data_IF_910134693053
#
_entry.id   IF_910134693053
#
_cell.length_a   1.000
_cell.length_b   1.000
_cell.length_c   1.000
_cell.angle_alpha   90.00
_cell.angle_beta   90.00
_cell.angle_gamma   90.00
#
_symmetry.space_group_name_H-M   'P 1'
#
loop_
_entity.id
_entity.type
_entity.pdbx_description
1 polymer ?
#
# COMPACT_ATOMS: atom_id res chain seq x y z
N UNK A 1 -22.44 48.14 -15.93
CA UNK A 1 -23.42 49.28 -15.74
C UNK A 1 -22.04 50.33 -16.69
N UNK A 2 -20.81 50.49 -16.38
CA UNK A 2 -20.16 51.39 -17.20
C UNK A 2 -20.19 51.86 -18.26
N UNK A 3 -21.16 50.43 -19.17
CA UNK A 3 -21.61 50.86 -20.84
C UNK A 3 -23.01 51.26 -20.80
N UNK A 4 -23.50 51.73 -20.06
CA UNK A 4 -24.88 52.76 -19.93
C UNK A 4 -26.20 51.68 -20.03
N UNK A 5 -25.60 50.52 -19.27
CA UNK A 5 -26.89 49.73 -18.55
C UNK A 5 -27.70 50.18 -17.27
N UNK A 6 -29.33 50.17 -17.83
CA UNK A 6 -30.38 50.79 -16.79
C UNK A 6 -30.70 49.81 -16.03
N UNK A 7 -30.49 48.31 -16.62
CA UNK A 7 -30.78 47.49 -15.58
C UNK A 7 -29.72 46.08 -15.82
N UNK A 8 -29.85 45.55 -14.61
CA UNK A 8 -28.57 44.19 -13.95
C UNK A 8 -29.24 43.23 -14.81
N UNK A 9 -30.28 43.01 -15.31
CA UNK A 9 -30.61 41.95 -16.16
C UNK A 9 -30.24 41.90 -17.44
N UNK A 10 -30.68 43.05 -18.17
CA UNK A 10 -29.91 43.04 -19.35
C UNK A 10 -28.29 43.38 -19.48
N UNK A 11 -28.03 43.82 -18.72
CA UNK A 11 -26.27 43.66 -18.20
C UNK A 11 -25.94 42.63 -18.23
N UNK A 12 -26.84 41.12 -17.94
CA UNK A 12 -26.04 39.98 -17.40
C UNK A 12 -26.72 39.16 -18.57
N UNK A 13 -27.57 39.74 -19.05
CA UNK A 13 -27.77 38.86 -20.18
C UNK A 13 -26.73 38.79 -21.23
N UNK A 14 -26.27 40.30 -21.84
CA UNK A 14 -25.12 40.58 -22.56
C UNK A 14 -23.59 40.64 -22.32
N UNK A 15 -23.57 40.05 -20.91
CA UNK A 15 -21.91 39.50 -20.69
C UNK A 15 -21.89 37.99 -20.38
N UNK A 16 -23.34 37.51 -20.37
CA UNK A 16 -23.63 35.73 -20.81
C UNK A 16 -23.36 35.75 -22.23
N UNK A 17 -23.56 36.46 -23.68
CA UNK A 17 -23.14 35.97 -24.81
C UNK A 17 -22.33 35.90 -24.92
N UNK A 18 -21.17 36.79 -24.32
CA UNK A 18 -19.42 37.16 -24.58
C UNK A 18 -18.90 35.80 -23.98
N UNK A 19 -19.60 35.58 -22.39
CA UNK A 19 -18.56 34.45 -22.20
C UNK A 19 -18.93 33.35 -21.34
N UNK A 20 -20.53 32.83 -22.59
CA UNK A 20 -20.94 31.18 -22.67
C UNK A 20 -20.15 30.64 -23.19
N UNK A 21 -19.86 30.57 -24.36
CA UNK A 21 -18.91 30.45 -25.14
C UNK A 21 -17.62 29.73 -24.85
N UNK A 22 -17.16 30.61 -24.00
CA UNK A 22 -15.72 30.61 -23.19
C UNK A 22 -15.34 29.61 -22.31
N UNK A 23 -16.87 29.49 -21.19
CA UNK A 23 -17.01 28.76 -20.16
C UNK A 23 -17.25 27.43 -20.34
N UNK A 24 -18.42 27.51 -21.59
CA UNK A 24 -18.22 26.12 -21.74
C UNK A 24 -17.25 25.01 -22.63
N UNK A 25 -16.31 26.08 -23.63
CA UNK A 25 -15.27 25.46 -24.83
C UNK A 25 -14.28 25.14 -23.15
N UNK A 26 -14.07 25.42 -22.09
CA UNK A 26 -12.91 25.36 -21.32
C UNK A 26 -13.36 24.06 -20.29
N UNK A 27 -14.85 24.23 -20.23
CA UNK A 27 -15.14 22.92 -19.75
C UNK A 27 -14.92 22.02 -20.06
N UNK A 28 -15.43 21.74 -21.22
CA UNK A 28 -15.22 20.60 -22.14
C UNK A 28 -13.90 20.04 -22.56
N UNK A 29 -13.08 21.45 -22.73
CA UNK A 29 -11.97 20.62 -22.39
C UNK A 29 -10.99 20.20 -21.39
N UNK A 30 -11.57 20.42 -19.90
CA UNK A 30 -10.96 19.96 -18.71
C UNK A 30 -11.68 18.81 -19.08
N UNK A 31 -13.27 18.37 -19.23
CA UNK A 31 -13.62 17.12 -19.18
C UNK A 31 -13.07 15.90 -20.15
N UNK A 32 -12.73 16.28 -21.28
CA UNK A 32 -11.72 15.87 -22.01
C UNK A 32 -10.36 15.61 -22.03
N UNK A 33 -9.92 15.96 -20.58
CA UNK A 33 -8.50 15.25 -19.86
C UNK A 33 -9.13 14.45 -19.44
N UNK A 34 -9.54 14.82 -18.19
CA UNK A 34 -10.03 13.78 -17.04
C UNK A 34 -10.90 12.75 -17.25
N UNK A 35 -11.68 12.60 -18.28
CA UNK A 35 -12.73 11.37 -18.53
C UNK A 35 -11.41 10.40 -19.23
N UNK A 36 -10.72 10.47 -20.03
CA UNK A 36 -9.59 9.04 -20.69
C UNK A 36 -9.06 8.92 -19.38
N UNK A 37 -8.12 9.55 -18.63
CA UNK A 37 -7.36 8.94 -17.46
C UNK A 37 -8.39 8.07 -16.63
N UNK A 38 -9.66 8.54 -16.96
CA UNK A 38 -10.27 7.60 -16.26
C UNK A 38 -10.47 6.02 -16.22
N UNK A 39 -10.04 6.29 -17.34
CA UNK A 39 -10.21 4.13 -17.70
C UNK A 39 -8.95 3.75 -17.79
N UNK A 40 -7.83 4.31 -17.43
CA UNK A 40 -6.35 4.00 -16.98
C UNK A 40 -6.47 2.24 -16.37
N UNK A 41 -5.84 1.72 -16.16
CA UNK A 41 -6.43 0.07 -15.87
C UNK A 41 -4.97 0.47 -14.34
N UNK A 42 -4.91 -0.62 -13.47
CA UNK A 42 -3.81 -1.21 -12.33
C UNK A 42 -4.07 -0.83 -11.71
N UNK A 43 -2.77 0.02 -10.37
CA UNK A 43 -2.95 0.29 -9.01
C UNK A 43 -3.31 1.75 -9.51
N UNK A 44 -2.90 2.58 -9.97
CA UNK A 44 -2.67 3.52 -10.76
C UNK A 44 -3.91 4.49 -10.87
N UNK A 45 -4.85 3.41 -11.86
CA UNK A 45 -6.36 3.34 -12.26
C UNK A 45 -6.88 3.60 -10.93
N UNK A 46 -6.80 2.63 -10.46
CA UNK A 46 -7.76 2.99 -9.07
C UNK A 46 -8.25 4.46 -8.88
N UNK A 47 -6.93 5.12 -8.55
CA UNK A 47 -6.96 6.48 -7.88
C UNK A 47 -7.40 7.39 -8.96
N UNK A 48 -7.21 7.09 -10.03
CA UNK A 48 -7.58 8.00 -10.96
C UNK A 48 -9.00 8.05 -11.90
N UNK A 49 -9.61 6.90 -11.63
CA UNK A 49 -10.54 6.71 -11.78
C UNK A 49 -11.90 7.47 -11.33
N UNK A 50 -11.79 7.41 -9.54
CA UNK A 50 -11.98 8.21 -8.86
C UNK A 50 -11.55 9.87 -8.99
N UNK A 51 -10.42 9.90 -8.98
CA UNK A 51 -10.48 11.54 -9.05
C UNK A 51 -10.57 12.14 -10.48
N UNK A 52 -10.44 11.12 -11.58
CA UNK A 52 -10.80 11.90 -12.98
C UNK A 52 -11.93 11.98 -13.23
N UNK A 53 -12.84 10.64 -12.61
CA UNK A 53 -14.30 11.33 -12.86
C UNK A 53 -15.29 11.74 -11.93
N UNK A 54 -14.82 12.23 -10.62
CA UNK A 54 -15.34 13.03 -9.69
C UNK A 54 -14.74 14.50 -10.13
N UNK A 55 -13.80 14.87 -10.77
CA UNK A 55 -13.14 16.11 -11.34
C UNK A 55 -14.46 16.31 -12.37
N UNK A 56 -14.46 15.18 -13.38
CA UNK A 56 -15.36 15.50 -14.49
C UNK A 56 -16.81 16.15 -14.60
N UNK A 57 -17.17 15.63 -13.30
CA UNK A 57 -18.57 15.44 -12.64
C UNK A 57 -18.23 17.05 -12.20
N UNK A 58 -17.80 17.26 -11.33
CA UNK A 58 -17.49 18.82 -10.87
C UNK A 58 -17.33 19.84 -11.59
N UNK A 59 -16.28 19.99 -12.49
CA UNK A 59 -16.38 20.93 -13.49
C UNK A 59 -17.79 20.96 -14.59
N UNK A 60 -18.60 20.00 -14.64
CA UNK A 60 -19.62 20.00 -15.33
C UNK A 60 -20.44 20.61 -14.99
N UNK A 61 -20.86 20.11 -13.41
CA UNK A 61 -21.70 21.18 -12.21
C UNK A 61 -21.33 22.44 -12.37
N UNK A 62 -19.96 22.92 -12.04
CA UNK A 62 -19.17 24.12 -12.07
C UNK A 62 -19.93 24.88 -13.47
N UNK A 63 -20.25 24.06 -14.57
CA UNK A 63 -20.32 24.80 -15.58
C UNK A 63 -21.52 25.15 -15.95
N UNK A 64 -22.40 24.48 -15.21
CA UNK A 64 -23.95 24.61 -15.31
C UNK A 64 -24.53 25.94 -14.20
N UNK A 65 -23.16 25.50 -12.96
CA UNK A 65 -23.56 26.65 -12.29
C UNK A 65 -23.41 28.50 -12.53
N UNK A 66 -21.92 28.55 -13.37
CA UNK A 66 -21.45 29.80 -13.92
C UNK A 66 -22.72 30.00 -14.98
N UNK A 67 -23.10 29.20 -16.14
CA UNK A 67 -23.76 29.62 -17.14
C UNK A 67 -25.49 30.05 -16.66
N UNK A 68 -25.82 29.17 -15.45
CA UNK A 68 -27.63 29.39 -14.78
C UNK A 68 -27.61 30.74 -13.46
N UNK A 69 -26.56 30.11 -12.22
CA UNK A 69 -27.05 30.71 -10.45
C UNK A 69 -25.85 32.09 -11.26
N UNK A 70 -24.65 32.10 -11.36
CA UNK A 70 -24.14 32.96 -11.50
C UNK A 70 -24.41 34.37 -12.11
N UNK A 71 -25.43 34.20 -13.40
CA UNK A 71 -25.91 35.52 -14.07
C UNK A 71 -27.23 35.40 -13.58
N UNK A 72 -28.30 34.84 -12.72
CA UNK A 72 -29.19 35.02 -12.19
C UNK A 72 -29.08 35.97 -10.42
N UNK A 73 -28.09 35.06 -10.10
CA UNK A 73 -27.38 35.90 -9.23
C UNK A 73 -26.94 37.67 -9.19
N UNK A 74 -26.02 37.68 -10.35
CA UNK A 74 -25.82 38.99 -10.73
C UNK A 74 -26.55 40.06 -11.55
N UNK A 75 -28.00 39.23 -11.82
CA UNK A 75 -29.25 40.16 -12.05
C UNK A 75 -29.98 40.92 -11.10
N UNK A 76 -30.51 39.33 -9.96
CA UNK A 76 -30.72 40.03 -8.66
C UNK A 76 -29.84 41.17 -7.92
N UNK A 77 -28.54 40.73 -7.70
CA UNK A 77 -27.94 41.07 -6.60
C UNK A 77 -27.63 42.94 -6.78
N UNK A 78 -26.85 42.47 -8.22
CA UNK A 78 -25.91 44.33 -8.52
C UNK A 78 -27.47 44.74 -8.78
N UNK A 79 -26.40 46.43 -7.82
CA UNK A 79 -27.31 47.18 -8.05
C UNK A 79 -26.66 48.84 -9.08
N UNK A 80 -27.38 49.38 -9.97
CA UNK A 80 -26.66 50.67 -10.54
C UNK A 80 -25.79 51.09 -9.60
N UNK A 81 -24.34 51.72 -9.97
CA UNK A 81 -23.45 52.45 -9.56
C UNK A 81 -24.40 53.94 -9.60
N UNK A 82 -25.12 54.23 -10.46
CA UNK A 82 -25.67 55.45 -10.92
C UNK A 82 -27.17 56.12 -10.50
N UNK A 83 -27.40 56.36 -9.72
CA UNK A 83 -28.07 57.75 -9.16
C UNK A 83 -29.71 57.55 -10.54
N UNK A 84 -30.81 57.45 -9.94
CA UNK A 84 -31.95 57.35 -11.38
C UNK A 84 -31.50 59.30 -11.81
N UNK A 85 -30.68 60.04 -11.04
CA UNK A 85 -30.81 61.73 -11.76
C UNK A 85 -29.27 62.00 -12.13
N UNK A 86 -28.82 60.34 -12.66
CA UNK A 86 -27.39 60.10 -13.42
C UNK A 86 -25.84 61.10 -12.56
N UNK A 87 -25.96 60.66 -11.22
CA UNK A 87 -24.64 61.28 -10.72
C UNK A 87 -24.53 59.77 -9.89
N UNK A 88 -22.66 59.83 -9.93
CA UNK A 88 -22.19 58.52 -9.52
C UNK A 88 -22.36 58.31 -8.03
N UNK A 89 -22.54 57.11 -7.11
CA UNK A 89 -23.01 57.40 -6.50
C UNK A 89 -21.53 57.65 -5.41
N UNK A 90 -21.23 58.35 -4.04
CA UNK A 90 -19.85 58.58 -3.23
C UNK A 90 -19.53 57.98 -2.42
N UNK A 91 -19.86 56.60 -2.66
CA UNK A 91 -19.64 55.55 -1.22
C UNK A 91 -18.27 54.94 -1.31
N UNK A 92 -18.00 54.03 -0.30
CA UNK A 92 -16.42 53.54 -0.47
C UNK A 92 -16.47 52.36 -1.31
N UNK A 93 -17.60 52.19 -1.15
CA UNK A 93 -17.47 50.62 -2.11
C UNK A 93 -17.17 51.58 -4.06
N UNK A 94 -17.87 52.48 -4.32
CA UNK A 94 -17.38 52.77 -5.38
C UNK A 94 -16.42 53.70 -5.45
N UNK A 95 -15.76 54.47 -4.84
CA UNK A 95 -13.80 54.37 -4.76
C UNK A 95 -13.33 53.30 -5.08
N UNK A 96 -13.30 52.30 -4.00
CA UNK A 96 -12.76 50.80 -4.21
C UNK A 96 -12.84 50.66 -5.88
N UNK A 97 -14.05 50.26 -6.11
CA UNK A 97 -14.41 49.61 -7.48
C UNK A 97 -13.66 50.87 -8.53
N UNK A 98 -14.06 51.91 -8.45
CA UNK A 98 -13.13 52.98 -9.05
C UNK A 98 -11.83 52.80 -9.56
N UNK A 99 -11.00 52.78 -7.69
CA UNK A 99 -9.21 52.34 -8.43
C UNK A 99 -8.56 51.14 -8.24
N UNK A 100 -9.64 50.09 -8.00
CA UNK A 100 -9.86 48.66 -9.27
C UNK A 100 -9.69 48.46 -10.54
N UNK A 101 -10.65 48.87 -10.69
CA UNK A 101 -10.91 49.79 -12.58
C UNK A 101 -10.02 49.68 -12.94
N UNK A 102 -9.17 50.98 -12.44
CA UNK A 102 -8.22 51.74 -12.74
C UNK A 102 -7.18 51.34 -13.00
N UNK A 103 -6.84 50.01 -12.18
CA UNK A 103 -5.50 49.40 -12.00
C UNK A 103 -5.46 48.17 -12.85
N UNK A 104 -7.23 47.76 -12.98
CA UNK A 104 -7.26 46.79 -14.01
C UNK A 104 -7.21 47.11 -15.40
N UNK A 105 -7.93 48.29 -15.79
CA UNK A 105 -7.39 48.94 -17.04
C UNK A 105 -5.83 48.88 -17.33
N UNK A 106 -5.27 49.71 -16.58
CA UNK A 106 -3.82 49.26 -16.67
C UNK A 106 -2.82 48.26 -16.92
N UNK A 107 -3.59 47.08 -16.24
CA UNK A 107 -2.78 45.58 -16.43
C UNK A 107 -3.41 45.00 -17.84
N UNK A 108 -4.29 45.33 -18.38
CA UNK A 108 -5.24 45.05 -19.86
C UNK A 108 -4.24 45.15 -20.82
N UNK A 109 -4.17 47.21 -20.72
CA UNK A 109 -3.48 47.42 -21.45
C UNK A 109 -2.39 46.83 -21.61
N UNK A 110 -1.18 46.79 -19.91
CA UNK A 110 0.33 46.05 -20.43
C UNK A 110 0.33 44.39 -21.02
N UNK A 111 -1.08 43.75 -20.41
CA UNK A 111 -1.86 42.51 -21.59
C UNK A 111 -1.63 43.03 -22.98
N UNK A 112 -2.30 43.07 -23.17
CA UNK A 112 -2.51 43.51 -25.22
C UNK A 112 -1.50 44.14 -25.53
N UNK A 113 -0.53 44.91 -25.44
CA UNK A 113 0.88 45.20 -25.76
C UNK A 113 1.81 43.65 -25.49
N UNK A 114 1.88 42.97 -24.85
CA UNK A 114 2.32 41.90 -24.06
C UNK A 114 1.71 40.86 -25.76
N UNK A 115 0.71 40.68 -25.78
CA UNK A 115 -0.05 40.13 -26.71
C UNK A 115 0.76 40.35 -28.49
N UNK A 116 0.24 41.70 -28.39
CA UNK A 116 0.23 42.37 -29.30
C UNK A 116 2.05 42.08 -30.04
N UNK A 117 2.97 41.72 -29.10
CA UNK A 117 4.20 41.49 -29.64
C UNK A 117 4.53 39.87 -29.61
N UNK A 118 4.00 39.36 -29.37
CA UNK A 118 4.06 38.02 -29.74
C UNK A 118 3.17 37.57 -31.03
N UNK A 119 1.89 38.51 -31.15
CA UNK A 119 1.82 38.55 -32.52
C UNK A 119 2.45 38.91 -33.62
N UNK A 120 2.90 39.93 -33.33
CA UNK A 120 3.85 40.87 -34.38
C UNK A 120 5.29 39.89 -34.46
N UNK A 121 5.96 39.57 -33.50
CA UNK A 121 7.00 38.47 -33.50
C UNK A 121 6.95 37.28 -33.31
N UNK A 122 6.60 36.64 -34.47
CA UNK A 122 6.33 35.24 -34.35
C UNK A 122 6.77 34.13 -34.30
N UNK A 123 8.23 34.57 -34.04
CA UNK A 123 9.58 33.77 -33.56
C UNK A 123 9.91 33.46 -31.93
N UNK A 124 9.36 34.85 -31.86
CA UNK A 124 9.50 34.55 -29.84
C UNK A 124 8.36 33.91 -29.52
N UNK A 125 7.11 33.11 -30.22
CA UNK A 125 6.00 32.55 -29.76
C UNK A 125 6.34 31.56 -29.60
N UNK A 126 7.31 31.16 -31.15
CA UNK A 126 8.19 29.89 -31.18
C UNK A 126 9.15 29.73 -30.55
N UNK A 127 9.93 30.37 -30.11
CA UNK A 127 11.01 30.42 -28.95
C UNK A 127 10.65 29.65 -28.05
N UNK A 128 9.38 30.64 -27.57
CA UNK A 128 8.69 30.38 -25.77
C UNK A 128 8.27 28.90 -26.04
N UNK A 129 7.36 28.87 -27.11
CA UNK A 129 7.10 27.53 -27.28
C UNK A 129 8.04 25.83 -27.47
N UNK A 130 8.97 26.63 -27.75
CA UNK A 130 9.80 25.25 -27.86
C UNK A 130 10.83 25.30 -26.68
N UNK A 131 10.82 26.63 -25.72
CA UNK A 131 11.54 26.40 -24.68
C UNK A 131 11.09 25.64 -23.51
N UNK A 132 9.86 26.05 -23.68
CA UNK A 132 8.34 25.17 -22.69
C UNK A 132 9.04 23.72 -23.29
N UNK A 133 8.55 23.15 -24.38
CA UNK A 133 8.81 22.05 -24.91
C UNK A 133 10.10 21.13 -24.21
N UNK A 134 11.22 21.99 -24.44
CA UNK A 134 12.79 21.66 -24.11
C UNK A 134 12.51 21.44 -22.69
N UNK A 135 11.98 22.28 -21.61
CA UNK A 135 11.90 21.85 -20.52
C UNK A 135 11.05 20.72 -19.93
N UNK A 136 9.56 21.11 -20.37
CA UNK A 136 9.06 19.76 -20.31
C UNK A 136 9.95 18.34 -20.41
N UNK A 137 10.71 18.31 -21.42
CA UNK A 137 11.31 17.47 -22.17
C UNK A 137 12.16 16.81 -20.93
N UNK A 138 13.42 17.82 -20.68
CA UNK A 138 14.26 17.97 -19.64
C UNK A 138 13.69 17.62 -17.94
N UNK A 139 12.67 18.08 -17.53
CA UNK A 139 11.69 17.70 -16.32
C UNK A 139 11.60 16.90 -16.46
N UNK A 140 11.05 16.22 -17.36
CA UNK A 140 10.27 14.42 -17.66
C UNK A 140 11.89 13.25 -17.63
N UNK A 141 12.79 13.61 -17.68
CA UNK A 141 13.65 12.90 -17.72
C UNK A 141 14.27 12.95 -16.39
N UNK A 142 14.61 14.06 -15.64
CA UNK A 142 14.68 14.15 -14.29
C UNK A 142 14.45 14.02 -13.02
N UNK A 143 12.91 14.38 -13.33
CA UNK A 143 12.21 14.31 -12.49
C UNK A 143 11.79 12.66 -12.02
N UNK A 144 11.91 12.47 -11.05
CA UNK A 144 11.56 10.89 -10.24
C UNK A 144 9.94 10.95 -10.67
N UNK A 145 10.14 9.63 -10.84
CA UNK A 145 8.85 9.11 -10.96
C UNK A 145 8.37 7.62 -9.65
N UNK A 146 7.01 8.44 -8.93
CA UNK A 146 6.68 7.68 -7.93
C UNK A 146 5.05 7.51 -7.81
N UNK A 147 4.52 6.66 -7.20
CA UNK A 147 3.20 6.68 -7.08
C UNK A 147 2.85 7.72 -6.07
N UNK A 148 3.02 7.57 -4.93
CA UNK A 148 3.26 8.34 -4.11
C UNK A 148 4.43 8.46 -3.20
N UNK A 149 4.99 10.12 -2.74
CA UNK A 149 6.53 10.22 -2.16
C UNK A 149 6.30 9.49 -0.67
N UNK A 150 7.39 8.92 0.03
CA UNK A 150 7.58 8.84 1.52
C UNK A 150 6.92 10.00 2.19
N UNK A 151 6.47 9.78 3.10
CA UNK A 151 6.17 10.73 4.39
C UNK A 151 6.73 10.29 5.08
N UNK A 152 7.00 11.13 6.46
CA UNK A 152 6.95 10.02 7.90
C UNK A 152 5.66 10.50 8.49
N UNK A 153 4.87 9.14 8.60
CA UNK A 153 4.12 9.19 9.12
C UNK A 153 3.53 8.80 10.93
N UNK A 154 4.95 8.72 11.19
CA UNK A 154 5.51 8.87 13.00
C UNK A 154 4.85 6.87 13.19
N UNK A 155 4.94 6.03 12.32
CA UNK A 155 4.93 4.91 12.65
C UNK A 155 5.83 3.98 12.15
N UNK A 156 6.54 2.70 12.64
CA UNK A 156 7.32 1.74 12.48
C UNK A 156 6.61 0.57 12.57
N UNK A 157 6.46 -0.61 11.51
CA UNK A 157 6.55 -1.75 11.90
C UNK A 157 7.66 -2.85 12.01
N UNK A 158 8.02 -3.32 13.55
CA UNK A 158 9.53 -3.87 13.12
C UNK A 158 9.03 -5.71 13.27
N UNK A 159 9.10 -6.01 12.54
CA UNK A 159 8.83 -7.43 12.20
C UNK A 159 10.31 -8.38 12.79
N UNK A 160 9.47 -9.44 13.66
CA UNK A 160 10.78 -10.24 14.29
C UNK A 160 10.07 -11.44 14.41
N UNK A 161 11.26 -12.15 13.71
CA UNK A 161 11.16 -13.86 13.09
C UNK A 161 12.19 -14.72 14.15
N UNK A 162 11.75 -15.60 14.99
CA UNK A 162 12.43 -16.53 15.17
C UNK A 162 12.36 -17.24 14.61
N UNK A 163 13.49 -18.75 14.93
CA UNK A 163 13.90 -20.17 14.71
C UNK A 163 12.55 -20.29 14.11
N UNK A 164 12.54 -21.02 12.77
CA UNK A 164 11.38 -22.26 12.69
C UNK A 164 10.73 -22.89 13.23
N UNK A 165 9.65 -23.13 14.07
CA UNK A 165 9.53 -23.90 14.72
C UNK A 165 9.45 -23.46 16.33
N UNK A 166 9.74 -22.38 16.41
CA UNK A 166 10.09 -21.60 18.01
C UNK A 166 8.15 -21.99 18.27
N UNK A 167 8.32 -21.96 19.70
CA UNK A 167 6.81 -21.60 20.66
C UNK A 167 6.76 -20.24 20.65
N UNK A 168 5.12 -20.17 20.64
CA UNK A 168 4.82 -18.31 20.69
C UNK A 168 6.03 -17.90 22.07
N UNK A 169 5.56 -18.56 23.34
CA UNK A 169 6.35 -18.53 24.16
C UNK A 169 7.81 -17.77 24.30
N UNK A 170 8.44 -18.66 23.46
CA UNK A 170 10.20 -18.62 23.04
C UNK A 170 10.14 -16.87 22.54
N UNK A 171 8.86 -17.10 21.38
CA UNK A 171 9.05 -15.70 20.40
C UNK A 171 8.50 -14.51 21.23
N UNK A 172 7.72 -14.83 22.20
CA UNK A 172 7.19 -13.56 23.14
C UNK A 172 8.05 -13.06 23.55
N UNK A 173 9.21 -13.70 24.66
CA UNK A 173 10.40 -13.56 25.59
C UNK A 173 11.32 -12.72 24.23
N UNK A 174 11.81 -13.34 23.32
CA UNK A 174 12.85 -12.75 22.21
C UNK A 174 11.44 -11.35 22.03
N UNK A 175 10.66 -10.86 21.75
CA UNK A 175 9.92 -10.00 21.53
C UNK A 175 10.00 -9.18 22.73
N UNK A 176 9.54 -9.38 23.92
CA UNK A 176 10.17 -8.69 25.44
C UNK A 176 11.48 -8.02 25.84
N UNK A 177 12.30 -8.61 25.49
CA UNK A 177 13.67 -8.07 25.15
C UNK A 177 13.73 -7.07 24.23
N UNK A 178 13.78 -7.53 23.16
CA UNK A 178 13.70 -6.35 21.63
C UNK A 178 12.77 -4.93 22.07
N UNK A 179 11.42 -5.22 23.40
CA UNK A 179 10.63 -4.40 23.44
C UNK A 179 11.52 -3.45 24.82
N UNK A 180 11.87 -3.91 25.72
CA UNK A 180 12.86 -3.30 26.66
C UNK A 180 13.56 -2.42 25.80
N UNK A 181 14.64 -2.91 24.68
CA UNK A 181 15.35 -2.33 24.28
C UNK A 181 14.80 -0.89 23.40
N UNK A 182 14.21 -1.09 22.84
CA UNK A 182 13.37 -0.21 21.82
C UNK A 182 12.77 0.91 22.69
N UNK A 183 12.13 0.80 24.02
CA UNK A 183 11.62 1.98 24.82
C UNK A 183 12.92 2.96 25.56
N UNK A 184 14.06 2.39 25.12
CA UNK A 184 15.25 3.39 25.58
C UNK A 184 15.42 4.89 24.13
N UNK A 185 14.60 4.48 23.18
CA UNK A 185 14.47 5.55 22.08
C UNK A 185 13.63 6.70 22.20
N UNK A 186 14.15 8.10 22.56
CA UNK A 186 13.26 8.73 23.25
C UNK A 186 12.52 9.40 22.05
N UNK A 187 12.62 9.64 20.78
CA UNK A 187 11.22 9.64 19.68
C UNK A 187 10.23 8.99 19.87
N UNK A 188 10.33 7.96 20.55
CA UNK A 188 9.05 7.01 21.02
C UNK A 188 7.85 7.85 21.61
N UNK A 189 6.39 7.07 21.30
CA UNK A 189 5.46 7.52 22.32
C UNK A 189 5.07 6.15 22.82
N UNK A 190 5.24 5.30 21.91
CA UNK A 190 4.50 4.36 22.71
C UNK A 190 4.96 2.90 21.89
N UNK A 191 4.83 1.84 22.31
CA UNK A 191 5.15 0.62 21.63
C UNK A 191 3.97 -0.34 21.97
N UNK A 192 3.20 -0.96 20.77
CA UNK A 192 2.51 -2.15 20.98
C UNK A 192 3.13 -3.70 20.21
N UNK A 193 2.97 -4.65 21.20
CA UNK A 193 3.59 -6.05 21.12
C UNK A 193 2.29 -6.84 20.66
N UNK A 194 2.50 -7.65 19.53
CA UNK A 194 1.76 -8.39 18.81
C UNK A 194 2.78 -10.04 18.42
N UNK A 195 2.50 -11.13 19.40
CA UNK A 195 2.96 -12.51 19.47
C UNK A 195 1.87 -13.26 18.42
N UNK A 196 2.62 -14.09 17.94
CA UNK A 196 2.49 -15.20 16.99
C UNK A 196 1.76 -14.67 15.35
N UNK A 197 1.93 -12.95 14.96
CA UNK A 197 1.46 -12.77 13.60
C UNK A 197 2.57 -11.90 13.15
N UNK A 198 3.02 -11.95 12.05
CA UNK A 198 4.07 -11.11 11.57
C UNK A 198 3.60 -10.42 10.04
N UNK A 199 4.19 -9.49 9.91
CA UNK A 199 3.03 -8.45 9.11
C UNK A 199 3.66 -8.98 7.21
N UNK A 200 4.85 -9.91 7.46
CA UNK A 200 5.31 -10.13 6.27
C UNK A 200 4.78 -11.46 5.90
N UNK A 201 4.87 -12.45 6.81
CA UNK A 201 4.60 -14.09 7.14
C UNK A 201 3.28 -14.63 7.76
N UNK A 202 2.20 -13.64 7.90
CA UNK A 202 0.93 -13.99 8.60
C UNK A 202 1.16 -14.57 9.86
N UNK A 203 0.21 -15.65 9.98
CA UNK A 203 0.14 -15.65 11.26
C UNK A 203 1.05 -17.30 11.84
N UNK A 204 1.50 -17.02 12.70
CA UNK A 204 2.68 -18.77 13.10
C UNK A 204 3.32 -17.95 14.39
N UNK A 205 3.59 -19.40 15.29
CA UNK A 205 4.39 -18.80 16.58
C UNK A 205 5.75 -18.49 16.70
N UNK A 206 6.54 -18.67 15.58
CA UNK A 206 7.80 -18.12 15.33
C UNK A 206 7.85 -16.56 14.29
N UNK A 207 6.51 -16.31 14.70
CA UNK A 207 6.73 -14.77 13.95
C UNK A 207 5.67 -13.78 15.17
N UNK A 208 6.09 -12.41 15.39
CA UNK A 208 5.58 -11.48 15.77
C UNK A 208 6.18 -10.07 15.53
N UNK A 209 5.06 -9.03 16.00
CA UNK A 209 4.88 -7.65 15.14
C UNK A 209 5.24 -6.81 16.55
N UNK A 210 6.33 -5.54 16.69
CA UNK A 210 5.96 -4.47 17.51
C UNK A 210 5.57 -3.18 16.57
N UNK A 211 4.89 -2.77 16.79
CA UNK A 211 4.14 -1.75 16.09
C UNK A 211 4.85 -0.45 16.52
N UNK A 212 5.63 0.37 16.15
CA UNK A 212 6.13 1.68 16.93
C UNK A 212 5.62 3.13 16.39
N UNK A 213 5.00 3.54 17.56
CA UNK A 213 4.28 4.87 17.54
C UNK A 213 4.92 5.97 17.65
N UNK A 214 5.94 7.37 16.77
CA UNK A 214 6.45 8.19 17.34
C UNK A 214 5.77 8.97 18.40
N UNK A 215 6.50 10.18 18.48
CA UNK A 215 6.22 11.20 18.88
C UNK A 215 5.34 12.35 17.87
N UNK A 216 4.85 13.02 17.86
CA UNK A 216 4.04 14.37 16.81
C UNK A 216 5.43 14.71 16.41
N UNK A 217 5.32 15.66 15.06
CA UNK A 217 6.50 15.94 14.28
C UNK A 217 6.80 17.56 15.17
N UNK A 218 5.89 17.85 15.51
CA UNK A 218 6.31 19.15 16.49
C UNK A 218 6.50 18.97 17.67
N UNK A 219 6.78 18.10 18.45
CA UNK A 219 8.28 17.02 19.79
C UNK A 219 9.13 16.25 18.96
N UNK A 220 9.35 16.59 17.63
CA UNK A 220 10.90 15.93 16.85
C UNK A 220 10.63 16.89 15.57
N UNK A 221 11.48 18.43 15.84
CA UNK A 221 11.56 18.84 14.48
C UNK A 221 12.64 18.38 13.92
N UNK A 222 14.00 17.53 14.37
CA UNK A 222 15.09 17.85 13.69
C UNK A 222 15.08 16.82 12.98
N UNK A 223 15.58 16.91 11.82
CA UNK A 223 15.87 16.10 10.71
C UNK A 223 16.23 14.35 10.94
N UNK A 224 17.18 14.37 12.50
CA UNK A 224 17.36 13.48 13.03
C UNK A 224 16.75 12.44 13.78
N UNK A 225 15.56 12.85 13.94
CA UNK A 225 14.14 12.25 14.47
C UNK A 225 13.37 11.97 13.63
N UNK A 226 13.71 11.55 12.10
CA UNK A 226 12.84 11.09 11.18
C UNK A 226 12.07 9.83 11.36
N UNK A 227 11.17 9.51 11.03
CA UNK A 227 11.28 7.70 11.06
C UNK A 227 12.35 7.07 10.54
N UNK A 228 13.41 7.42 9.59
CA UNK A 228 14.39 6.49 9.01
C UNK A 228 15.66 6.85 9.82
N UNK A 229 15.51 7.45 10.46
CA UNK A 229 16.62 7.73 11.39
C UNK A 229 16.39 6.96 12.62
N UNK A 230 15.22 6.66 13.22
CA UNK A 230 14.54 5.73 14.13
C UNK A 230 14.16 4.16 13.98
N UNK A 231 14.67 4.26 12.20
CA UNK A 231 14.63 2.67 11.85
C UNK A 231 16.37 2.34 11.52
N UNK A 232 16.82 2.66 11.46
CA UNK A 232 18.46 2.92 11.66
C UNK A 232 18.76 2.53 13.41
N UNK A 233 18.10 3.48 14.22
CA UNK A 233 18.48 2.79 15.50
C UNK A 233 17.73 1.80 16.49
N UNK A 234 16.95 0.96 15.55
CA UNK A 234 15.86 -0.08 15.71
C UNK A 234 16.89 -0.77 15.36
N UNK A 235 17.93 -1.21 14.31
CA UNK A 235 18.72 -1.94 13.86
C UNK A 235 19.88 -2.31 14.66
N UNK A 236 20.47 -0.32 14.64
CA UNK A 236 21.35 -0.56 15.69
C UNK A 236 21.64 -1.49 17.24
N UNK A 237 19.86 -1.34 17.67
CA UNK A 237 19.71 -1.56 18.94
C UNK A 237 19.49 -3.52 19.38
N UNK A 238 19.28 -3.83 18.20
CA UNK A 238 18.86 -5.20 18.07
C UNK A 238 19.98 -6.15 17.07
N UNK A 239 20.97 -5.55 16.60
CA UNK A 239 21.88 -6.08 15.66
C UNK A 239 22.40 -7.37 16.58
N UNK A 240 23.03 -7.21 18.17
CA UNK A 240 23.47 -8.06 18.67
C UNK A 240 22.44 -9.58 18.78
N UNK A 241 21.31 -9.35 18.63
CA UNK A 241 19.90 -10.43 19.01
C UNK A 241 20.33 -11.42 17.58
N UNK A 242 20.72 -12.36 17.99
CA UNK A 242 21.41 -13.64 17.33
C UNK A 242 19.58 -14.64 17.06
N UNK A 243 19.26 -15.00 18.32
CA UNK A 243 17.78 -15.16 18.29
C UNK A 243 16.80 -15.13 17.15
N UNK A 244 16.61 -14.19 16.60
CA UNK A 244 16.15 -13.34 15.87
C UNK A 244 16.33 -12.88 14.94
N UNK A 245 15.38 -12.46 13.27
CA UNK A 245 15.69 -11.64 12.21
C UNK A 245 14.82 -10.52 12.72
N UNK A 246 15.10 -9.53 12.94
CA UNK A 246 14.46 -8.16 13.03
C UNK A 246 14.28 -7.33 11.73
N UNK A 247 13.22 -7.25 11.27
CA UNK A 247 13.09 -6.10 9.94
C UNK A 247 12.28 -4.99 9.97
N UNK A 248 12.63 -3.71 10.26
CA UNK A 248 11.68 -2.82 10.49
C UNK A 248 11.67 -1.98 8.91
N UNK A 249 10.12 -1.64 9.22
CA UNK A 249 10.03 -0.50 7.94
C UNK A 249 8.94 0.63 8.32
N UNK A 250 9.23 1.50 7.76
CA UNK A 250 7.64 3.03 7.94
C UNK A 250 6.59 2.17 6.77
N UNK A 251 5.34 2.06 7.38
CA UNK A 251 4.25 1.54 6.62
C UNK A 251 3.74 2.75 5.06
N UNK A 252 3.25 1.49 3.95
CA UNK A 252 3.52 2.65 2.90
C UNK A 252 2.07 3.83 3.10
N UNK A 253 1.88 4.68 2.08
CA UNK A 253 0.99 6.17 2.06
C UNK A 253 -0.29 5.62 2.11
N UNK A 254 -0.05 4.57 1.24
CA UNK A 254 -1.68 4.05 0.65
C UNK A 254 -2.21 2.52 1.26
N UNK A 255 -2.51 2.33 2.23
CA UNK A 255 -2.99 1.17 2.75
C UNK A 255 -3.39 0.18 1.95
N UNK A 256 -3.21 -1.54 1.89
CA UNK A 256 -3.11 -2.22 0.98
C UNK A 256 -3.01 -2.21 -0.10
N UNK A 257 -2.03 -1.68 -0.40
CA UNK A 257 -0.92 -1.04 -1.45
C UNK A 257 0.83 -1.54 -1.48
N UNK A 258 1.02 -2.37 -0.87
CA UNK A 258 2.16 -3.01 -0.97
C UNK A 258 2.91 -2.34 0.98
N UNK A 259 4.24 -2.98 0.79
CA UNK A 259 4.15 -2.40 2.53
C UNK A 259 6.03 -1.34 1.63
N UNK A 260 5.70 -0.06 2.06
CA UNK A 260 6.19 1.38 1.58
C UNK A 260 6.59 0.98 0.53
N UNK A 261 8.00 1.84 0.05
CA UNK A 261 7.76 1.97 -1.86
C UNK A 261 8.49 0.65 -2.29
N UNK A 262 8.44 -0.30 -1.40
CA UNK A 262 8.53 -1.54 -2.32
C UNK A 262 7.96 -2.09 -3.56
N UNK A 263 8.34 -2.79 -4.25
CA UNK A 263 7.84 -3.20 -5.30
C UNK A 263 7.47 -4.78 -5.17
N UNK A 264 6.05 -5.19 -5.09
CA UNK A 264 6.16 -6.93 -5.14
C UNK A 264 6.12 -7.48 -6.38
N UNK A 265 7.13 -8.73 -6.58
CA UNK A 265 6.98 -9.22 -7.92
C UNK A 265 6.43 -11.03 -7.37
N UNK A 266 5.84 -11.39 -8.05
CA UNK A 266 4.75 -12.65 -7.88
C UNK A 266 5.78 -13.49 -9.27
N UNK A 267 6.67 -14.56 -8.21
CA UNK A 267 7.54 -15.76 -9.35
C UNK A 267 6.59 -16.65 -9.26
N UNK A 268 6.66 -16.91 -10.74
CA UNK A 268 5.23 -17.89 -11.09
C UNK A 268 6.18 -19.06 -11.31
N UNK A 269 6.06 -19.95 -10.96
CA UNK A 269 6.34 -21.99 -11.55
C UNK A 269 5.26 -22.14 -12.50
N UNK A 270 5.29 -21.90 -13.80
CA UNK A 270 4.70 -22.83 -14.79
C UNK A 270 4.82 -23.79 -15.07
N UNK A 271 6.03 -24.10 -14.89
CA UNK A 271 6.50 -26.11 -15.53
C UNK A 271 6.02 -26.81 -14.54
N UNK A 272 5.18 -26.67 -13.17
CA UNK A 272 4.64 -27.34 -12.06
C UNK A 272 6.00 -28.53 -11.06
N UNK A 273 7.30 -27.81 -11.14
CA UNK A 273 8.46 -28.25 -10.78
C UNK A 273 8.71 -28.56 -9.58
N UNK A 274 9.94 -29.07 -9.14
CA UNK A 274 10.37 -29.54 -7.67
C UNK A 274 9.86 -27.70 -6.80
N UNK A 275 9.12 -27.62 -5.73
CA UNK A 275 9.34 -26.08 -4.84
C UNK A 275 10.92 -26.06 -4.31
N UNK A 276 11.95 -26.91 -4.21
CA UNK A 276 12.79 -26.68 -3.96
C UNK A 276 14.33 -26.16 -4.86
N UNK A 277 13.81 -26.84 -6.12
CA UNK A 277 14.39 -25.90 -7.26
C UNK A 277 13.97 -24.28 -7.54
N UNK A 278 12.56 -24.34 -7.30
CA UNK A 278 11.78 -23.06 -7.40
C UNK A 278 12.28 -22.37 -6.55
N UNK A 279 12.36 -22.67 -4.92
CA UNK A 279 13.43 -21.53 -4.10
C UNK A 279 14.68 -21.62 -4.45
N UNK A 280 15.20 -22.27 -4.91
CA UNK A 280 16.66 -22.32 -5.26
C UNK A 280 16.91 -21.26 -6.10
N UNK A 281 16.24 -20.98 -7.40
CA UNK A 281 16.27 -20.43 -8.69
C UNK A 281 15.74 -19.20 -7.92
N UNK A 282 14.75 -18.75 -7.07
CA UNK A 282 14.43 -17.38 -6.19
C UNK A 282 15.58 -16.87 -5.29
N UNK A 283 16.49 -17.52 -4.67
CA UNK A 283 17.25 -17.11 -3.95
C UNK A 283 18.41 -16.80 -4.62
N UNK A 284 18.65 -17.19 -6.52
CA UNK A 284 20.01 -17.03 -7.36
C UNK A 284 18.99 -15.45 -7.86
N UNK A 285 17.72 -15.38 -8.12
CA UNK A 285 16.92 -13.96 -8.86
C UNK A 285 17.29 -12.94 -7.54
N UNK A 286 16.45 -13.27 -6.36
CA UNK A 286 17.33 -12.60 -5.28
C UNK A 286 18.22 -11.71 -4.68
N UNK A 287 19.49 -12.50 -5.07
CA UNK A 287 21.11 -12.41 -4.92
C UNK A 287 20.98 -11.05 -6.36
N UNK A 288 20.95 -11.52 -7.80
CA UNK A 288 21.41 -10.77 -8.91
C UNK A 288 20.53 -9.64 -8.65
N UNK A 289 18.97 -9.39 -7.84
CA UNK A 289 18.48 -8.34 -7.57
C UNK A 289 19.53 -6.92 -6.31
N UNK A 290 20.14 -7.84 -5.27
CA UNK A 290 20.85 -7.13 -4.34
C UNK A 290 21.91 -7.06 -4.89
N UNK A 291 22.58 -7.01 -6.41
CA UNK A 291 23.33 -6.86 -6.77
C UNK A 291 23.25 -5.41 -7.43
N UNK A 292 22.01 -5.12 -7.86
CA UNK A 292 21.65 -3.95 -8.34
C UNK A 292 21.75 -2.47 -7.09
N UNK A 293 22.37 -1.42 -8.41
CA UNK A 293 22.46 -0.03 -7.36
C UNK A 293 21.32 0.57 -7.43
N UNK A 294 20.37 0.41 -8.49
CA UNK A 294 18.68 0.91 -8.04
C UNK A 294 17.85 0.04 -7.03
N UNK A 295 18.46 -1.12 -6.49
CA UNK A 295 17.81 -1.83 -5.40
C UNK A 295 18.83 -1.82 -3.83
N UNK A 296 17.69 -1.25 -3.00
CA UNK A 296 18.60 -1.34 -1.65
C UNK A 296 18.34 -2.41 -1.12
N UNK A 297 17.50 -3.22 -1.00
CA UNK A 297 17.25 -4.93 -0.67
C UNK A 297 16.20 -5.12 -1.50
N UNK A 298 16.50 -6.87 -1.79
CA UNK A 298 15.64 -8.03 -2.36
C UNK A 298 15.57 -8.93 -1.12
N UNK A 299 14.24 -9.18 -0.90
CA UNK A 299 14.10 -10.37 -0.02
C UNK A 299 12.53 -11.39 -0.20
N UNK A 300 12.56 -12.41 0.20
CA UNK A 300 11.44 -13.22 0.22
C UNK A 300 11.32 -13.87 1.51
N UNK A 301 9.86 -14.29 2.25
CA UNK A 301 9.66 -14.63 3.13
C UNK A 301 9.28 -16.41 3.41
N UNK A 302 9.50 -16.32 2.18
CA UNK A 302 9.12 -17.69 1.82
C UNK A 302 10.17 -19.08 2.06
N UNK A 303 10.17 -19.93 2.55
CA UNK A 303 11.40 -20.67 2.93
C UNK A 303 10.84 -22.06 3.05
N UNK A 304 11.82 -23.00 2.67
CA UNK A 304 11.37 -24.21 2.71
C UNK A 304 11.86 -25.35 3.71
N UNK A 305 13.01 -24.62 4.49
CA UNK A 305 13.27 -25.17 6.01
C UNK A 305 12.42 -25.53 7.16
N UNK A 306 11.24 -25.11 7.00
CA UNK A 306 10.25 -25.52 7.88
C UNK A 306 10.49 -26.92 8.40
N UNK A 307 10.57 -27.24 9.63
CA UNK A 307 10.84 -28.74 10.31
C UNK A 307 9.53 -29.08 10.45
N UNK A 308 9.18 -30.51 9.42
CA UNK A 308 8.21 -30.96 9.37
C UNK A 308 7.68 -32.41 9.72
N UNK A 309 6.99 -32.94 10.65
CA UNK A 309 7.08 -34.48 10.60
C UNK A 309 5.92 -35.15 9.56
N UNK A 310 6.39 -36.10 8.43
CA UNK A 310 5.93 -36.53 7.36
C UNK A 310 5.15 -37.66 8.47
N UNK A 311 3.97 -37.71 8.02
CA UNK A 311 2.72 -38.86 8.56
C UNK A 311 2.85 -40.04 7.40
N UNK A 312 3.03 -41.26 7.80
CA UNK A 312 2.63 -41.94 6.76
C UNK A 312 1.86 -43.38 8.06
N UNK A 313 0.84 -43.88 7.10
CA UNK A 313 0.09 -44.67 7.83
C UNK A 313 0.06 -45.65 6.78
N UNK A 314 0.18 -47.11 7.78
CA UNK A 314 -0.17 -48.42 7.51
C UNK A 314 -1.37 -48.74 7.19
N UNK A 315 -1.45 -48.56 5.74
CA UNK A 315 -3.01 -49.22 5.77
C UNK A 315 -3.33 -50.85 5.57
N UNK A 316 -2.32 -51.34 5.56
CA UNK A 316 -1.94 -53.05 5.44
C UNK A 316 -2.53 -53.36 7.49
N UNK A 317 -1.69 -52.78 8.35
CA UNK A 317 -2.29 -53.08 9.54
C UNK A 317 -3.42 -51.97 10.04
N UNK A 318 -3.83 -50.83 9.38
CA UNK A 318 -5.36 -50.23 9.76
C UNK A 318 -6.31 -51.52 9.00
N UNK A 319 -6.59 -52.09 8.15
CA UNK A 319 -6.97 -53.29 7.48
C UNK A 319 -7.30 -54.56 7.99
N UNK A 320 -6.32 -54.77 9.18
CA UNK A 320 -6.22 -55.99 9.97
C UNK A 320 -6.95 -55.59 11.46
N UNK A 321 -6.20 -54.99 11.62
CA UNK A 321 -7.23 -54.12 12.99
C UNK A 321 -8.55 -53.26 12.53
N UNK A 322 -8.91 -53.47 11.64
CA UNK A 322 -10.56 -53.49 11.40
C UNK A 322 -10.82 -52.07 11.33
N UNK A 323 -10.12 -51.25 11.26
CA UNK A 323 -9.88 -49.43 11.12
C UNK A 323 -9.43 -48.79 9.47
N UNK A 324 -9.41 -47.95 9.56
CA UNK A 324 -9.64 -47.30 8.53
C UNK A 324 -8.26 -46.15 8.75
N UNK A 325 -7.60 -45.82 7.86
CA UNK A 325 -6.53 -45.07 7.69
C UNK A 325 -7.31 -43.52 7.51
N UNK A 326 -8.09 -43.06 7.61
CA UNK A 326 -9.04 -41.83 7.49
C UNK A 326 -9.19 -42.06 8.95
N UNK A 327 -9.57 -42.83 9.80
CA UNK A 327 -10.15 -42.63 11.10
C UNK A 327 -8.64 -42.92 12.29
N UNK A 328 -7.47 -42.97 12.06
CA UNK A 328 -6.05 -43.10 12.20
C UNK A 328 -5.86 -41.40 12.28
N UNK A 329 -6.13 -40.83 10.89
CA UNK A 329 -5.66 -39.38 10.34
C UNK A 329 -6.63 -38.85 11.06
N UNK A 330 -7.57 -38.58 11.33
CA UNK A 330 -8.62 -37.99 11.86
C UNK A 330 -8.42 -37.78 13.62
N UNK A 331 -8.33 -39.24 14.05
CA UNK A 331 -7.78 -39.11 15.80
C UNK A 331 -6.76 -38.08 15.57
N UNK A 332 -5.59 -38.29 14.96
CA UNK A 332 -4.22 -37.71 15.01
C UNK A 332 -4.52 -36.11 15.00
N UNK A 333 -5.15 -35.71 14.12
CA UNK A 333 -5.82 -34.69 13.76
C UNK A 333 -6.49 -33.93 15.13
N UNK A 334 -7.44 -34.25 15.14
CA UNK A 334 -7.86 -33.90 16.64
C UNK A 334 -7.31 -33.79 17.84
N UNK A 335 -6.33 -34.99 17.94
CA UNK A 335 -5.03 -34.82 19.19
C UNK A 335 -4.08 -33.49 19.22
N UNK A 336 -3.38 -33.65 17.65
CA UNK A 336 -2.63 -32.83 17.22
C UNK A 336 -2.78 -31.37 16.70
N UNK A 337 -3.67 -31.09 16.16
CA UNK A 337 -4.22 -30.15 15.25
C UNK A 337 -5.59 -29.15 16.04
N UNK A 338 -6.63 -30.39 16.51
CA UNK A 338 -7.38 -29.50 17.14
C UNK A 338 -8.12 -29.82 16.40
N UNK A 339 -9.83 -30.21 16.68
CA UNK A 339 -11.17 -30.23 15.99
C UNK A 339 -11.89 -29.25 16.34
N UNK A 340 -12.26 -28.57 15.10
CA UNK A 340 -13.83 -28.14 15.60
C UNK A 340 -15.33 -28.36 15.55
N UNK A 341 -15.69 -28.05 16.99
CA UNK A 341 -16.82 -29.28 17.07
C UNK A 341 -18.00 -28.23 17.37
N UNK A 342 -18.16 -26.97 17.48
CA UNK A 342 -19.91 -26.29 18.14
C UNK A 342 -19.01 -24.75 18.17
N UNK A 343 -19.85 -24.08 18.04
CA UNK A 343 -20.41 -22.84 18.62
C UNK A 343 -21.16 -22.45 19.60
N UNK A 344 -20.46 -21.19 20.36
CA UNK A 344 -22.00 -20.91 20.97
C UNK A 344 -21.72 -18.99 21.13
N UNK A 345 -22.63 -18.71 21.53
CA UNK A 345 -22.72 -17.27 21.24
C UNK A 345 -22.96 -16.93 22.87
N UNK A 346 -21.64 -15.70 23.28
CA UNK A 346 -21.61 -14.78 24.75
C UNK A 346 -20.96 -13.36 24.12
N UNK A 347 -21.30 -12.53 25.00
CA UNK A 347 -21.18 -10.95 24.87
C UNK A 347 -21.56 -10.85 23.02
N UNK A 348 -22.61 -10.88 22.65
CA UNK A 348 -22.77 -10.50 21.79
C UNK A 348 -21.53 -11.30 19.98
N UNK A 349 -20.52 -12.09 21.07
CA UNK A 349 -19.59 -12.94 19.69
C UNK A 349 -19.82 -14.20 19.47
N UNK A 350 -19.61 -14.80 18.34
CA UNK A 350 -19.55 -15.86 18.28
C UNK A 350 -18.19 -16.56 18.62
N UNK A 351 -18.04 -17.80 19.74
CA UNK A 351 -17.24 -18.64 19.91
C UNK A 351 -17.03 -19.73 19.73
N UNK A 352 -16.04 -20.20 19.32
CA UNK A 352 -15.19 -22.08 18.37
C UNK A 352 -15.30 -22.03 19.60
N UNK A 353 -15.87 -23.62 19.59
CA UNK A 353 -15.47 -24.87 20.78
C UNK A 353 -14.23 -25.43 19.78
N UNK A 354 -13.04 -25.76 20.01
CA UNK A 354 -11.87 -26.81 19.94
C UNK A 354 -11.63 -27.38 20.75
N UNK A 355 -11.15 -28.92 20.39
CA UNK A 355 -11.16 -29.56 21.32
C UNK A 355 -9.86 -30.56 20.37
N UNK A 356 -8.76 -30.05 21.82
CA UNK A 356 -7.24 -30.35 21.34
C UNK A 356 -6.71 -31.33 22.82
N UNK A 357 -5.87 -32.48 22.34
CA UNK A 357 -5.01 -32.98 23.70
C UNK A 357 -3.92 -31.65 24.45
N UNK A 358 -4.30 -32.08 25.63
CA UNK A 358 -3.37 -30.85 26.65
C UNK A 358 -1.97 -30.94 25.66
N UNK A 359 -1.50 -29.99 26.10
CA UNK A 359 -0.06 -29.77 25.55
C UNK A 359 0.93 -30.48 26.27
N UNK A 360 1.06 -31.42 27.12
CA UNK A 360 2.05 -32.76 27.76
C UNK A 360 2.05 -34.18 27.13
N UNK A 361 0.40 -33.91 26.33
CA UNK A 361 0.33 -35.25 25.47
C UNK A 361 0.54 -34.96 24.25
N UNK A 362 1.28 -33.88 23.64
CA UNK A 362 1.12 -33.83 22.47
C UNK A 362 2.78 -33.10 22.05
N UNK A 363 3.80 -33.04 23.23
CA UNK A 363 5.21 -32.56 23.30
C UNK A 363 5.93 -33.37 22.19
N UNK A 364 6.25 -34.36 22.31
CA UNK A 364 6.98 -35.16 21.09
C UNK A 364 6.15 -36.06 20.35
N UNK A 365 7.32 -36.90 19.80
CA UNK A 365 7.28 -38.09 19.14
C UNK A 365 6.56 -39.65 19.83
N UNK A 366 6.88 -39.51 21.10
CA UNK A 366 6.74 -40.55 21.64
C UNK A 366 5.30 -40.40 22.64
N UNK A 367 4.58 -39.20 22.33
CA UNK A 367 2.89 -38.81 22.78
C UNK A 367 2.28 -39.59 21.89
N UNK A 368 2.86 -40.18 21.12
CA UNK A 368 1.75 -41.40 20.09
C UNK A 368 1.46 -42.38 20.25
N UNK A 369 2.10 -42.69 22.12
CA UNK A 369 2.05 -43.86 22.36
C UNK A 369 0.70 -43.68 23.49
N UNK A 370 0.31 -42.44 23.63
CA UNK A 370 -0.73 -42.08 24.24
C UNK A 370 -1.66 -41.49 23.93
N UNK A 371 -1.72 -41.71 22.26
CA UNK A 371 -2.91 -41.45 21.62
C UNK A 371 -3.86 -42.55 21.04
N UNK A 372 -5.05 -42.59 20.91
CA UNK A 372 -5.65 -43.79 21.00
C UNK A 372 -6.68 -43.73 19.72
N UNK A 373 -6.60 -44.63 18.73
CA UNK A 373 -7.42 -44.53 17.96
C UNK A 373 -8.85 -46.04 18.23
N UNK A 374 -10.46 -46.32 18.51
CA UNK A 374 -10.77 -47.29 18.67
C UNK A 374 -11.35 -47.87 17.43
N UNK A 375 -10.70 -49.35 17.40
CA UNK A 375 -10.96 -50.72 16.46
C UNK A 375 -12.36 -50.85 16.27
N UNK A 376 -12.57 -51.91 15.36
CA UNK A 376 -13.94 -52.29 15.09
C UNK A 376 -14.60 -53.25 16.03
N UNK A 377 -13.56 -54.17 17.10
CA UNK A 377 -13.99 -54.68 18.06
C UNK A 377 -14.44 -54.05 19.00
N UNK A 378 -14.22 -52.72 19.10
CA UNK A 378 -14.67 -51.58 20.44
C UNK A 378 -13.32 -51.08 21.39
N UNK A 379 -12.03 -52.15 21.12
CA UNK A 379 -10.91 -52.09 21.64
C UNK A 379 -10.34 -50.81 21.22
N UNK A 380 -9.27 -50.19 21.99
CA UNK A 380 -8.07 -48.72 21.94
C UNK A 380 -7.38 -49.15 21.37
N UNK A 381 -6.69 -48.80 20.66
CA UNK A 381 -5.00 -48.83 20.04
C UNK A 381 -4.23 -47.87 20.46
N UNK A 382 -2.79 -47.66 20.76
CA UNK A 382 -2.35 -46.53 20.49
C UNK A 382 -1.95 -46.00 19.16
N UNK A 383 -1.92 -45.00 18.49
CA UNK A 383 -1.56 -44.59 16.99
C UNK A 383 -0.17 -44.87 16.87
N UNK A 384 0.28 -44.94 17.69
CA UNK A 384 2.03 -45.77 17.36
C UNK A 384 2.04 -47.08 16.50
N UNK A 385 1.48 -48.08 16.41
CA UNK A 385 0.90 -48.86 16.11
C UNK A 385 0.76 -48.61 14.47
N UNK A 386 0.34 -47.70 13.91
CA UNK A 386 -0.16 -47.86 12.99
C UNK A 386 -0.21 -46.42 12.09
N UNK A 387 1.16 -45.58 12.45
CA UNK A 387 1.54 -44.26 11.90
C UNK A 387 3.26 -44.26 12.22
N UNK A 388 3.75 -43.89 11.07
CA UNK A 388 5.59 -43.75 11.23
C UNK A 388 5.86 -42.37 11.08
N UNK A 389 6.46 -41.79 11.92
CA UNK A 389 6.51 -40.86 11.95
C UNK A 389 8.60 -40.34 10.94
N UNK A 390 8.05 -39.43 10.17
CA UNK A 390 9.60 -39.38 9.63
C UNK A 390 9.62 -37.83 9.59
N UNK A 391 10.83 -37.76 9.92
CA UNK A 391 11.78 -36.04 10.30
C UNK A 391 12.01 -35.44 8.62
N UNK A 392 11.01 -34.49 8.45
CA UNK A 392 11.13 -33.53 7.29
C UNK A 392 11.00 -32.17 7.43
N UNK A 393 11.49 -31.36 5.77
CA UNK A 393 11.47 -30.09 5.97
C UNK A 393 11.12 -29.64 4.55
N UNK A 394 9.90 -28.65 4.69
CA UNK A 394 9.16 -28.45 3.89
C UNK A 394 8.47 -26.52 3.91
N UNK A 395 7.87 -25.98 2.87
CA UNK A 395 7.36 -25.04 3.26
C UNK A 395 6.33 -24.80 4.10
N UNK A 396 6.29 -23.77 4.87
CA UNK A 396 5.19 -23.68 6.04
C UNK A 396 3.89 -23.52 5.50
N UNK A 397 3.89 -22.61 4.04
CA UNK A 397 2.78 -22.21 3.34
C UNK A 397 3.32 -22.54 1.53
N UNK A 398 2.16 -22.67 1.02
CA UNK A 398 2.48 -22.34 -0.16
C UNK A 398 1.23 -21.49 -0.71
N UNK A 399 1.62 -20.68 -1.50
CA UNK A 399 0.60 -19.16 -2.10
C UNK A 399 0.90 -19.77 -3.80
N UNK A 400 -0.17 -19.02 -4.47
CA UNK A 400 -0.62 -19.08 -5.86
C UNK A 400 -0.69 -18.03 -6.33
N UNK A 401 -0.61 -18.03 -7.61
CA UNK A 401 -0.88 -16.43 -7.95
C UNK A 401 -1.63 -17.08 -9.42
N UNK A 402 -2.53 -16.51 -10.32
CA UNK A 402 -3.19 -16.98 -11.35
C UNK A 402 -2.76 -18.65 -11.01
N UNK A 403 -3.28 -19.33 -10.40
CA UNK A 403 -3.41 -20.86 -10.20
C UNK A 403 -2.09 -21.50 -10.10
N UNK A 404 -0.89 -20.90 -10.74
CA UNK A 404 0.29 -21.41 -10.61
C UNK A 404 1.09 -21.27 -9.12
N UNK A 405 1.78 -21.63 -8.91
CA UNK A 405 2.82 -21.80 -7.31
C UNK A 405 3.51 -20.66 -7.77
N UNK A 406 3.48 -19.74 -6.37
CA UNK A 406 4.01 -18.61 -6.32
C UNK A 406 4.96 -18.02 -5.37
N UNK A 407 6.09 -17.62 -5.79
CA UNK A 407 7.33 -16.71 -4.57
C UNK A 407 6.94 -15.49 -4.62
N UNK A 408 6.29 -14.46 -3.31
CA UNK A 408 6.12 -13.69 -3.57
C UNK A 408 7.89 -13.08 -3.22
N UNK A 409 8.22 -11.68 -4.25
CA UNK A 409 9.82 -11.43 -4.18
C UNK A 409 9.29 -9.79 -3.58
N UNK A 410 9.73 -9.23 -2.31
CA UNK A 410 10.08 -7.62 -2.56
C UNK A 410 11.16 -7.02 -2.57
N UNK A 411 11.49 -6.31 -3.18
CA UNK A 411 12.61 -5.23 -3.23
C UNK A 411 12.10 -3.84 -3.28
N UNK A 412 13.16 -3.09 -2.90
CA UNK A 412 12.81 -2.11 -1.82
C UNK A 412 13.79 -0.90 -2.54
N UNK A 413 13.96 0.22 -3.30
CA UNK A 413 14.59 1.15 -3.87
C UNK A 413 15.58 1.77 -3.24
N UNK A 414 16.73 1.70 -3.79
CA UNK A 414 17.96 2.48 -3.07
C UNK A 414 17.98 3.57 -2.70
N UNK A 415 18.59 4.57 -2.09
CA UNK A 415 18.38 5.97 -1.74
C UNK A 415 18.72 7.22 -2.87
N UNK A 416 17.90 7.65 -3.58
CA UNK A 416 18.30 7.99 -4.66
C UNK A 416 17.27 7.74 -5.46
N UNK A 417 17.23 6.35 -5.96
CA UNK A 417 16.29 6.01 -7.01
C UNK A 417 14.35 5.83 -6.79
N UNK A 418 14.08 6.07 -7.85
CA UNK A 418 12.84 5.85 -8.04
C UNK A 418 12.12 4.10 -7.61
N UNK A 419 10.57 4.03 -7.39
CA UNK A 419 10.55 2.96 -7.85
C UNK A 419 10.10 2.70 -9.41
N UNK A 420 10.23 3.17 -10.05
CA UNK A 420 10.49 3.29 -11.51
C UNK A 420 11.01 2.80 -12.03
N UNK A 421 12.67 3.31 -11.13
CA UNK A 421 13.84 2.70 -11.91
C UNK A 421 14.06 1.04 -10.92
N UNK A 422 13.50 0.90 -10.21
CA UNK A 422 13.99 -0.27 -9.74
C UNK A 422 12.72 -1.03 -10.51
N UNK A 423 11.87 -1.23 -10.91
CA UNK A 423 11.25 -1.49 -11.78
C UNK A 423 11.76 -1.97 -12.81
N UNK A 424 12.25 -1.02 -13.90
CA UNK A 424 13.25 -0.97 -14.88
C UNK A 424 14.32 -2.40 -14.07
N UNK A 425 14.79 -2.23 -13.47
CA UNK A 425 16.11 -3.47 -12.83
C UNK A 425 15.86 -4.00 -13.25
N UNK A 426 14.31 -4.91 -12.19
CA UNK A 426 13.77 -5.98 -12.03
C UNK A 426 13.99 -7.11 -13.68
N UNK A 427 13.67 -6.45 -14.84
CA UNK A 427 13.93 -7.41 -16.09
C UNK A 427 15.33 -7.77 -16.87
N UNK A 428 16.03 -7.10 -15.98
CA UNK A 428 16.95 -6.87 -16.73
C UNK A 428 18.08 -8.28 -15.57
N UNK A 429 17.69 -8.02 -14.57
CA UNK A 429 18.27 -9.10 -13.55
C UNK A 429 17.39 -10.43 -14.03
N UNK A 430 16.25 -10.57 -14.47
CA UNK A 430 16.08 -11.50 -15.10
C UNK A 430 16.25 -12.28 -16.34
N UNK A 431 16.95 -11.43 -16.98
CA UNK A 431 17.49 -11.83 -18.60
C UNK A 431 18.89 -12.59 -18.11
N UNK A 432 19.45 -11.96 -17.21
CA UNK A 432 20.70 -12.61 -16.84
C UNK A 432 20.41 -14.69 -16.23
N UNK A 433 19.68 -14.27 -15.81
CA UNK A 433 19.20 -15.92 -15.07
C UNK A 433 18.66 -16.57 -16.61
N UNK A 434 19.49 -17.44 -16.54
CA UNK A 434 19.17 -18.31 -18.03
C UNK A 434 18.71 -19.63 -16.93
N UNK A 435 17.40 -19.58 -17.05
CA UNK A 435 16.54 -20.65 -16.67
C UNK A 435 16.67 -21.54 -17.63
N UNK A 436 16.89 -23.28 -17.31
CA UNK A 436 16.83 -23.89 -18.58
C UNK A 436 15.95 -24.07 -18.89
#
# INVERSE_FOLDING_TARGET
FDVGYRSSYMASIDAMKGISNAVITSSLVFMAVFIPVSFMGGTSGTFYTQFGLTMAVAVGISAINALTLSPALCALLLKPYINEDGTQKNNFAARFSKSFNSAFDVMVDKYKTIVLLFIKRRWLTWSLLACSVVLLVFLMNTTKTSLVPDEDQGVIFVNVSTAAGSSLTTTDEVMERIEKRLMAIPQLKHVQKVAGYGLLAGQGSSFGMLILKLKPWDERPDDADNVQSVIGQVYALTADIKDASVFAISPGMIPGYGMGNALELHMQDKMGGDINEFFTTTQQYLGALNQRPEIAMAYSTFDVRYPQWTVEVDAAKCKRAGITPDAVLSTLSGYYGGQYVSNFNRFSKVYRVMIQADPMFRLDETSLDNAFVRMSNGEMAPLSQFVTLTRSYGAESLSRFNMYNSIAVNAMPADGYSTGDAIKAVPVSYTHLTLP
#
